data_IF_741636321990
#
_entry.id   IF_741636321990
#
_cell.length_a   1.000
_cell.length_b   1.000
_cell.length_c   1.000
_cell.angle_alpha   90.00
_cell.angle_beta   90.00
_cell.angle_gamma   90.00
#
_symmetry.space_group_name_H-M   'P 1'
#
loop_
_entity.id
_entity.type
_entity.pdbx_description
1 polymer ?
#
# COMPACT_ATOMS: atom_id res chain seq x y z
N UNK A 1 -9.83 23.66 -8.78
CA UNK A 1 -9.36 22.86 -7.61
C UNK A 1 -8.93 21.99 -8.19
N UNK A 2 -7.45 21.55 -8.28
CA UNK A 2 -6.96 20.30 -8.70
C UNK A 2 -6.70 19.30 -8.47
N UNK A 3 -7.56 18.38 -8.29
CA UNK A 3 -7.38 16.89 -7.48
C UNK A 3 -6.54 16.65 -6.90
N UNK A 4 -5.41 16.79 -6.17
CA UNK A 4 -4.26 15.96 -5.94
C UNK A 4 -4.71 14.74 -5.89
N UNK A 5 -4.20 14.05 -6.70
CA UNK A 5 -4.16 12.55 -7.20
C UNK A 5 -3.22 11.82 -5.64
N UNK A 6 -3.66 12.04 -4.43
CA UNK A 6 -2.80 11.01 -3.99
C UNK A 6 -3.43 9.48 -3.87
N UNK A 7 -2.07 8.51 -3.66
CA UNK A 7 -2.42 7.10 -3.93
C UNK A 7 -1.71 6.34 -3.22
N UNK A 8 -1.95 5.98 -2.33
CA UNK A 8 -1.19 4.92 -1.26
C UNK A 8 -1.23 3.10 -1.61
N UNK A 9 0.23 3.03 -1.78
CA UNK A 9 0.04 1.64 -2.71
C UNK A 9 0.90 0.54 -1.43
N UNK A 10 0.17 -0.40 -0.76
CA UNK A 10 0.81 -1.69 0.40
C UNK A 10 1.51 -2.60 -0.88
N UNK A 11 2.60 -2.93 -0.44
CA UNK A 11 3.69 -4.15 -1.35
C UNK A 11 3.82 -5.11 0.22
N UNK A 12 3.95 -6.19 0.12
CA UNK A 12 3.85 -7.53 0.74
C UNK A 12 5.06 -8.21 -0.10
N UNK A 13 5.97 -8.02 0.53
CA UNK A 13 7.79 -8.59 0.07
C UNK A 13 8.04 -8.31 -1.55
N UNK A 14 8.74 -9.16 -2.63
CA UNK A 14 9.38 -8.62 -3.60
C UNK A 14 8.39 -8.60 -4.34
N UNK A 15 6.58 -8.71 -4.20
CA UNK A 15 6.01 -8.59 -5.26
C UNK A 15 5.49 -7.69 -5.96
N UNK A 16 5.74 -7.43 -7.31
CA UNK A 16 5.92 -6.32 -7.90
C UNK A 16 4.39 -5.88 -7.87
N UNK A 17 3.52 -6.23 -7.65
CA UNK A 17 1.67 -5.86 -7.32
C UNK A 17 1.68 -5.56 -6.16
N UNK A 18 1.18 -4.26 -5.93
CA UNK A 18 0.56 -4.06 -4.63
C UNK A 18 -0.28 -5.16 -4.12
N UNK A 19 -0.21 -5.47 -2.71
CA UNK A 19 -1.21 -5.89 -1.92
C UNK A 19 -2.27 -5.08 -1.97
N UNK A 20 -2.48 -3.91 -1.57
CA UNK A 20 -3.77 -2.72 -2.54
C UNK A 20 -3.52 -1.88 -2.24
N UNK A 21 -4.40 -0.45 -3.30
CA UNK A 21 -4.31 0.33 -3.38
C UNK A 21 -5.37 1.40 -3.12
N UNK A 22 -4.98 2.75 -2.29
CA UNK A 22 -6.07 3.61 -1.38
C UNK A 22 -5.29 4.64 -1.48
N UNK A 23 -6.80 5.68 -1.10
CA UNK A 23 -6.67 7.09 -0.98
C UNK A 23 -6.71 7.60 -0.02
N UNK A 24 -5.63 8.67 0.69
CA UNK A 24 -5.66 9.16 1.86
C UNK A 24 -7.04 10.07 2.19
N UNK A 25 -7.00 10.01 3.52
CA UNK A 25 -6.70 9.43 4.75
C UNK A 25 -7.10 8.12 5.25
N UNK A 26 -6.32 7.33 4.97
CA UNK A 26 -6.83 5.52 5.58
C UNK A 26 -6.24 4.72 6.55
N UNK A 27 -7.18 3.92 6.98
CA UNK A 27 -6.76 3.12 8.06
C UNK A 27 -6.50 1.37 7.35
N UNK A 28 -5.81 0.79 7.36
CA UNK A 28 -5.07 -0.68 6.87
C UNK A 28 -5.23 -1.39 7.83
N UNK A 29 -6.26 -2.54 7.68
CA UNK A 29 -5.97 -3.61 8.51
C UNK A 29 -5.91 -4.86 7.92
N UNK A 30 -5.06 -5.29 8.33
CA UNK A 30 -4.14 -5.98 7.08
C UNK A 30 -4.27 -7.51 8.31
N UNK A 31 -4.99 -8.54 7.19
CA UNK A 31 -5.31 -9.67 8.07
C UNK A 31 -4.04 -10.46 7.55
N UNK A 32 -3.18 -10.83 8.30
CA UNK A 32 -2.10 -11.72 8.14
C UNK A 32 -2.36 -12.77 8.35
N UNK A 33 -3.47 -14.00 8.47
CA UNK A 33 -3.97 -15.04 8.22
C UNK A 33 -4.06 -15.23 6.87
N UNK A 34 -4.00 -14.69 6.01
CA UNK A 34 -3.57 -14.75 4.57
C UNK A 34 -1.93 -15.01 3.68
N UNK A 35 -1.53 -14.72 4.46
CA UNK A 35 0.14 -14.75 3.78
C UNK A 35 0.61 -16.17 4.67
N UNK A 36 1.65 -16.77 3.75
CA UNK A 36 2.08 -17.47 4.38
C UNK A 36 3.16 -17.77 5.52
N UNK A 37 3.32 -18.75 5.80
CA UNK A 37 3.95 -18.35 7.40
C UNK A 37 5.88 -18.23 6.94
N UNK A 38 6.23 -17.33 7.26
CA UNK A 38 7.45 -16.86 7.40
C UNK A 38 7.97 -15.62 7.53
N UNK A 39 9.15 -15.13 7.47
CA UNK A 39 9.35 -13.68 7.20
C UNK A 39 9.18 -12.81 6.12
N UNK A 40 8.23 -11.71 6.80
CA UNK A 40 7.64 -10.94 5.11
C UNK A 40 8.01 -9.43 5.78
N UNK A 41 8.50 -8.56 4.65
CA UNK A 41 8.51 -7.30 4.60
C UNK A 41 7.27 -6.57 4.00
N UNK A 42 6.91 -5.99 4.26
CA UNK A 42 5.65 -4.91 4.78
C UNK A 42 6.46 -3.38 4.38
N UNK A 43 6.04 -3.25 2.76
CA UNK A 43 6.75 -1.71 2.12
C UNK A 43 5.11 -0.76 1.79
N UNK A 44 5.31 0.45 2.20
CA UNK A 44 3.96 1.16 2.04
C UNK A 44 4.95 2.50 1.06
N UNK A 45 4.10 2.92 -0.09
CA UNK A 45 4.39 3.54 -0.97
C UNK A 45 3.81 4.85 -1.02
N UNK A 46 3.68 5.74 -0.71
CA UNK A 46 2.79 7.00 -0.75
C UNK A 46 2.83 7.69 -2.09
N UNK A 47 2.34 8.16 -3.21
CA UNK A 47 2.41 8.56 -3.81
C UNK A 47 1.44 9.94 -4.31
N UNK A 48 2.15 11.25 -4.71
CA UNK A 48 1.08 12.57 -4.69
C UNK A 48 1.80 13.11 -5.89
N UNK A 49 0.54 14.23 -6.60
CA UNK A 49 0.75 14.33 -7.98
C UNK A 49 1.04 15.41 -7.92
N UNK A 50 1.71 16.06 -6.41
CA UNK A 50 2.57 17.19 -5.93
C UNK A 50 4.45 16.96 -5.91
N UNK A 51 4.80 15.21 -6.34
CA UNK A 51 6.02 15.30 -6.43
C UNK A 51 6.55 14.64 -4.96
#
# INVERSE_FOLDING_TARGET
>A
MSKTQQTIRLFIDDSPTPFGEYAPPVKIDLDTTRLVDGDHVMKVVARSSNG
#
